data_IF_141167865152
#
_entry.id   IF_141167865152
#
_cell.length_a   1.000
_cell.length_b   1.000
_cell.length_c   1.000
_cell.angle_alpha   90.00
_cell.angle_beta   90.00
_cell.angle_gamma   90.00
#
_symmetry.space_group_name_H-M   'P 1'
#
loop_
_entity.id
_entity.type
_entity.pdbx_description
1 polymer ?
#
# COMPACT_ATOMS: atom_id res chain seq x y z
N UNK A 1 -6.71 25.67 9.09
CA UNK A 1 -6.90 24.38 9.58
C UNK A 1 -7.51 23.65 8.62
N UNK A 2 -6.58 22.74 7.98
CA UNK A 2 -6.95 21.62 7.17
C UNK A 2 -7.85 20.87 7.65
N UNK A 3 -9.43 20.67 6.70
CA UNK A 3 -10.40 19.93 7.06
C UNK A 3 -9.70 18.61 7.04
N UNK A 4 -11.07 17.63 7.11
CA UNK A 4 -10.87 16.31 7.19
C UNK A 4 -10.50 15.54 5.98
N UNK A 5 -11.03 16.21 4.89
CA UNK A 5 -10.37 15.89 3.49
C UNK A 5 -9.49 16.30 2.51
N UNK A 6 -9.02 17.67 3.43
CA UNK A 6 -7.49 18.20 3.30
C UNK A 6 -6.44 16.92 3.57
N UNK A 7 -6.73 16.16 5.20
CA UNK A 7 -5.86 15.50 5.91
C UNK A 7 -5.79 13.95 4.79
N UNK A 8 -7.19 13.46 4.17
CA UNK A 8 -7.58 12.39 2.98
C UNK A 8 -6.61 12.66 1.97
N UNK A 9 -6.57 13.93 1.58
CA UNK A 9 -5.63 13.87 0.64
C UNK A 9 -4.36 13.82 0.37
N UNK A 10 -3.84 13.99 1.34
CA UNK A 10 -2.50 14.58 1.86
C UNK A 10 -1.91 13.01 2.33
N UNK A 11 -2.99 11.96 3.07
CA UNK A 11 -2.87 10.62 3.23
C UNK A 11 -2.83 10.07 2.09
N UNK A 12 -3.82 9.89 0.88
CA UNK A 12 -3.76 9.50 0.01
C UNK A 12 -2.81 9.53 -1.16
N UNK A 13 -2.53 10.98 -1.16
CA UNK A 13 -1.08 10.82 -2.11
C UNK A 13 -0.13 10.70 -1.81
N UNK A 14 0.58 10.23 0.00
CA UNK A 14 1.51 9.85 0.53
C UNK A 14 1.84 8.11 0.15
N UNK A 15 0.17 7.23 0.23
CA UNK A 15 -0.17 6.64 0.12
C UNK A 15 0.08 6.16 -1.38
N UNK A 16 0.10 6.81 -2.21
CA UNK A 16 0.13 6.35 -3.91
C UNK A 16 1.26 6.98 -4.30
N UNK A 17 2.34 7.73 -3.55
CA UNK A 17 3.18 7.83 -3.62
C UNK A 17 4.34 6.61 -3.56
N UNK A 18 4.32 5.98 -2.12
CA UNK A 18 4.64 4.66 -1.40
C UNK A 18 4.46 3.47 -2.11
N UNK A 19 2.97 3.35 -2.99
CA UNK A 19 2.71 2.51 -3.96
C UNK A 19 3.29 2.49 -4.76
N UNK A 20 3.39 3.81 -5.69
CA UNK A 20 4.26 3.65 -7.28
C UNK A 20 5.51 3.69 -6.67
N UNK A 21 6.45 3.60 -5.34
CA UNK A 21 7.86 3.82 -5.85
C UNK A 21 8.00 2.41 -4.93
N UNK A 22 7.08 1.00 -4.66
CA UNK A 22 6.88 -0.23 -4.14
C UNK A 22 6.92 -0.49 -5.73
N UNK A 23 6.50 -0.32 -6.71
CA UNK A 23 5.84 -0.89 -7.60
C UNK A 23 6.48 -0.74 -8.79
N UNK A 24 7.38 0.34 -9.31
CA UNK A 24 8.73 0.71 -10.27
C UNK A 24 9.53 0.74 -9.70
N UNK A 25 9.99 0.98 -8.46
CA UNK A 25 11.86 0.87 -7.94
C UNK A 25 11.74 -0.73 -7.29
N UNK A 26 10.76 -0.87 -6.04
CA UNK A 26 11.69 -1.63 -4.86
C UNK A 26 11.20 -3.32 -5.28
N UNK A 27 10.32 -3.09 -6.25
CA UNK A 27 9.52 -4.59 -6.49
C UNK A 27 10.16 -5.29 -7.53
N UNK A 28 10.67 -4.21 -8.59
CA UNK A 28 11.84 -5.04 -9.82
C UNK A 28 13.09 -5.40 -8.81
N UNK A 29 13.53 -3.84 -8.16
CA UNK A 29 14.87 -4.20 -7.63
C UNK A 29 15.13 -6.06 -6.67
N UNK A 30 13.84 -5.70 -5.97
CA UNK A 30 14.12 -7.09 -5.33
C UNK A 30 13.94 -8.52 -6.20
N UNK A 31 13.02 -8.51 -7.34
CA UNK A 31 12.69 -9.16 -8.27
C UNK A 31 14.08 -9.59 -9.42
N UNK A 32 15.10 -8.97 -9.16
CA UNK A 32 16.58 -9.25 -9.76
C UNK A 32 17.40 -10.00 -9.06
N UNK A 33 17.25 -10.21 -7.96
CA UNK A 33 18.23 -10.63 -6.95
C UNK A 33 18.22 -12.30 -6.85
N UNK A 34 19.35 -12.78 -7.20
CA UNK A 34 19.71 -13.89 -7.41
C UNK A 34 19.67 -14.76 -6.50
N UNK A 35 18.89 -15.79 -6.52
CA UNK A 35 18.63 -17.04 -5.59
C UNK A 35 19.63 -17.11 -4.22
N UNK A 36 20.82 -16.92 -4.61
CA UNK A 36 22.20 -17.64 -3.93
C UNK A 36 22.23 -16.37 -2.59
N UNK A 37 21.60 -15.05 -2.83
CA UNK A 37 21.74 -13.51 -2.47
C UNK A 37 20.27 -13.75 -1.13
N UNK A 38 19.36 -14.13 -2.25
CA UNK A 38 18.06 -13.92 -1.48
C UNK A 38 17.56 -13.58 -0.13
N UNK A 39 18.14 -14.42 0.84
CA UNK A 39 17.75 -14.75 2.42
C UNK A 39 18.28 -13.50 2.94
N UNK A 40 19.76 -12.92 2.67
CA UNK A 40 20.20 -11.23 3.37
C UNK A 40 19.50 -10.42 2.45
N UNK A 41 19.23 -10.21 1.30
CA UNK A 41 18.54 -9.41 0.24
C UNK A 41 16.59 -9.08 1.25
N UNK A 42 16.55 -9.86 1.34
CA UNK A 42 14.83 -9.98 1.71
C UNK A 42 14.38 -9.71 3.07
N UNK A 43 15.61 -10.36 3.68
CA UNK A 43 15.44 -10.15 5.39
C UNK A 43 15.80 -8.72 5.15
N UNK A 44 16.93 -7.77 4.44
CA UNK A 44 16.94 -6.54 4.94
C UNK A 44 15.92 -5.75 4.07
N UNK A 45 14.94 -5.95 2.54
CA UNK A 45 14.00 -5.53 2.39
C UNK A 45 12.80 -4.98 3.56
N UNK A 46 12.10 -6.36 4.23
CA UNK A 46 11.02 -6.54 5.02
C UNK A 46 11.39 -6.40 6.36
N UNK A 47 12.73 -5.99 6.98
CA UNK A 47 13.12 -5.09 8.09
C UNK A 47 13.06 -3.57 7.78
N UNK A 48 13.43 -3.05 6.53
CA UNK A 48 13.38 -1.68 6.35
C UNK A 48 11.85 -1.05 5.76
N UNK A 49 11.29 -2.03 5.10
CA UNK A 49 10.02 -1.70 4.52
C UNK A 49 8.71 -1.46 5.22
N UNK A 50 8.82 -2.73 6.29
CA UNK A 50 7.67 -2.45 8.01
C UNK A 50 7.03 -1.97 8.41
N UNK A 51 8.18 -0.96 8.71
CA UNK A 51 7.82 0.26 9.58
C UNK A 51 7.38 1.65 8.92
N UNK A 52 7.87 1.79 7.31
CA UNK A 52 7.62 2.71 6.36
C UNK A 52 5.70 2.29 6.35
N UNK A 53 5.67 1.32 6.20
CA UNK A 53 4.48 0.39 5.51
C UNK A 53 3.38 0.97 6.84
N UNK A 54 3.93 0.19 8.28
CA UNK A 54 2.83 0.73 9.08
C UNK A 54 2.93 2.02 9.19
N UNK A 55 3.92 3.30 9.06
CA UNK A 55 3.15 4.03 9.15
C UNK A 55 2.15 4.96 8.26
N UNK A 56 2.68 4.66 6.86
CA UNK A 56 1.73 5.32 5.42
C UNK A 56 -0.07 4.72 6.06
N UNK A 57 0.25 3.15 6.44
CA UNK A 57 -0.87 2.64 6.58
C UNK A 57 -2.12 3.72 7.76
N UNK A 58 -1.34 3.05 8.73
CA UNK A 58 -1.80 3.81 9.96
C UNK A 58 -2.45 5.20 9.56
N UNK A 59 -1.62 6.58 9.00
CA UNK A 59 -1.96 7.81 8.70
C UNK A 59 -2.93 7.93 7.68
N UNK A 60 -2.97 6.51 6.85
CA UNK A 60 -4.23 6.47 5.68
C UNK A 60 -5.53 6.42 6.48
N UNK A 61 -5.61 5.03 7.25
CA UNK A 61 -6.88 4.87 8.05
C UNK A 61 -7.30 5.77 9.48
N UNK A 62 -6.00 6.76 9.74
CA UNK A 62 -6.41 8.10 9.89
C UNK A 62 -7.30 8.64 9.67
N UNK A 63 -7.21 9.13 8.36
CA UNK A 63 -7.35 10.29 7.56
C UNK A 63 -8.88 9.93 6.93
N UNK A 64 -8.76 8.29 6.73
CA UNK A 64 -10.44 8.07 6.33
C UNK A 64 -11.39 7.63 7.26
N UNK A 65 -10.78 7.64 8.40
CA UNK A 65 -11.72 7.37 9.68
C UNK A 65 -12.73 8.95 10.25
N UNK A 66 -11.26 9.76 10.13
CA UNK A 66 -11.89 11.33 10.06
C UNK A 66 -12.27 12.20 9.55
N UNK A 67 -12.51 11.77 8.04
CA UNK A 67 -13.36 11.89 7.24
C UNK A 67 -14.65 11.57 7.33
N UNK A 68 -14.70 10.53 7.46
CA UNK A 68 -15.95 9.54 7.60
C UNK A 68 -16.77 10.11 8.96
N UNK A 69 -16.19 10.27 9.68
CA UNK A 69 -16.62 10.73 11.39
C UNK A 69 -16.96 12.08 11.30
N UNK A 70 -16.39 13.31 11.07
CA UNK A 70 -16.51 14.85 10.98
C UNK A 70 -17.01 15.18 10.12
N UNK A 71 -17.41 15.10 8.72
CA UNK A 71 -17.50 15.63 7.54
C UNK A 71 -19.01 14.52 6.87
N UNK A 72 -19.56 15.08 6.28
CA UNK A 72 -20.86 14.88 5.29
C UNK A 72 -20.10 13.91 4.28
N UNK A 73 -20.98 12.48 4.22
CA UNK A 73 -20.39 11.63 3.05
C UNK A 73 -20.71 11.62 1.72
N UNK A 74 -19.81 12.00 1.10
CA UNK A 74 -19.76 12.38 -0.42
C UNK A 74 -19.12 10.58 -1.34
N UNK A 75 -19.39 11.18 -2.48
CA UNK A 75 -19.30 9.63 -3.54
C UNK A 75 -17.53 9.68 -3.09
N UNK A 76 -16.94 10.92 -3.41
CA UNK A 76 -15.80 11.12 -2.88
C UNK A 76 -15.21 10.15 -1.99
N UNK A 77 -15.62 10.50 -0.71
CA UNK A 77 -15.23 9.69 0.61
C UNK A 77 -15.44 8.09 0.05
N UNK A 78 -16.68 7.88 0.08
CA UNK A 78 -17.25 6.13 0.03
C UNK A 78 -15.92 5.92 -1.22
N UNK A 79 -15.84 6.49 -1.53
CA UNK A 79 -14.43 5.61 -3.19
C UNK A 79 -13.47 5.21 -2.38
N UNK A 80 -13.01 6.79 -1.47
CA UNK A 80 -11.54 6.47 -1.26
C UNK A 80 -11.13 5.92 -0.15
N UNK A 81 -12.79 5.34 0.86
CA UNK A 81 -12.68 4.56 1.93
C UNK A 81 -12.67 2.98 1.44
N UNK A 82 -13.69 3.03 0.30
CA UNK A 82 -13.41 1.53 -0.27
C UNK A 82 -12.31 1.47 -0.59
N UNK A 83 -12.00 1.90 -1.40
CA UNK A 83 -10.24 2.07 -2.12
C UNK A 83 -9.26 1.58 -1.14
N UNK A 84 -9.41 2.22 -0.06
CA UNK A 84 -8.33 2.41 0.57
C UNK A 84 -8.42 0.78 1.96
N UNK A 85 -9.57 0.62 2.48
CA UNK A 85 -9.89 -0.83 2.58
C UNK A 85 -9.21 -2.25 2.03
N UNK A 86 -9.60 -1.94 0.82
CA UNK A 86 -9.19 -3.56 -0.17
C UNK A 86 -7.83 -2.94 -0.59
N UNK A 87 -7.47 -2.21 -0.29
CA UNK A 87 -5.07 -1.84 -0.61
C UNK A 87 -4.88 -2.46 0.50
N UNK A 88 -5.20 -2.53 2.22
CA UNK A 88 -5.54 -2.52 2.98
C UNK A 88 -5.31 -4.50 3.09
N UNK A 89 -6.52 -4.71 2.68
CA UNK A 89 -7.07 -6.17 2.91
C UNK A 89 -6.09 -6.80 1.62
N UNK A 90 -5.56 -6.33 0.66
CA UNK A 90 -4.49 -6.92 -0.31
C UNK A 90 -3.21 -6.61 0.60
N UNK A 91 -2.75 -5.93 1.10
CA UNK A 91 -1.38 -5.58 2.09
C UNK A 91 -1.43 -7.03 3.26
N UNK A 92 -2.98 -7.17 3.68
CA UNK A 92 -2.47 -8.09 5.08
C UNK A 92 -2.61 -9.03 4.85
N UNK A 93 -3.68 -9.95 4.02
CA UNK A 93 -4.23 -11.11 3.32
C UNK A 93 -3.34 -11.82 1.65
N UNK A 94 -2.88 -10.44 1.25
CA UNK A 94 -2.38 -11.01 -0.37
C UNK A 94 -0.80 -11.01 0.21
N UNK A 95 -0.15 -9.54 0.07
CA UNK A 95 0.96 -8.96 0.36
C UNK A 95 1.95 -9.81 1.61
N UNK A 96 1.41 -9.78 2.64
CA UNK A 96 2.35 -9.87 3.63
C UNK A 96 2.33 -11.78 4.04
N UNK A 97 1.55 -12.30 3.92
CA UNK A 97 1.19 -14.09 3.74
C UNK A 97 2.69 -14.31 2.76
N UNK A 98 2.27 -13.64 1.18
CA UNK A 98 3.45 -13.90 0.31
C UNK A 98 4.73 -14.20 0.66
N UNK A 99 5.03 -12.85 1.34
CA UNK A 99 6.41 -12.24 2.12
C UNK A 99 7.20 -13.06 3.09
N UNK A 100 5.88 -13.85 4.12
CA UNK A 100 6.06 -15.01 4.83
C UNK A 100 6.40 -16.09 4.26
N UNK A 101 6.24 -16.33 3.13
CA UNK A 101 6.62 -17.81 2.12
C UNK A 101 8.01 -17.20 1.37
N UNK A 102 8.37 -16.18 1.20
CA UNK A 102 9.25 -15.64 0.27
C UNK A 102 10.89 -15.69 1.31
N UNK A 103 10.47 -15.44 2.74
CA UNK A 103 11.28 -15.22 3.61
C UNK A 103 11.82 -16.79 4.24
N UNK A 104 11.20 -17.63 3.76
CA UNK A 104 11.73 -19.03 3.87
C UNK A 104 13.02 -19.77 2.60
N UNK A 105 12.54 -18.32 1.37
CA UNK A 105 13.61 -18.77 0.18
C UNK A 105 13.35 -18.29 -0.80
N UNK A 106 14.13 -18.12 -1.62
CA UNK A 106 13.33 -17.49 -3.30
C UNK A 106 12.67 -18.63 -3.82
N UNK A 107 11.51 -18.32 -4.47
CA UNK A 107 10.90 -19.26 -5.05
C UNK A 107 9.84 -17.98 -6.28
N UNK A 108 10.23 -17.64 -7.67
CA UNK A 108 9.32 -17.54 -8.60
C UNK A 108 8.30 -17.47 -8.50
N UNK A 109 7.35 -18.52 -8.60
CA UNK A 109 6.11 -18.57 -8.31
C UNK A 109 5.24 -17.18 -7.46
N UNK A 110 5.69 -17.81 -6.44
CA UNK A 110 5.45 -16.67 -5.09
C UNK A 110 5.80 -15.36 -5.68
N UNK A 111 7.00 -14.80 -6.03
CA UNK A 111 7.42 -13.39 -6.17
C UNK A 111 6.42 -13.00 -7.48
N UNK A 112 6.33 -13.83 -8.61
CA UNK A 112 5.30 -13.57 -9.46
C UNK A 112 3.75 -13.54 -9.02
N UNK A 113 3.47 -14.18 -8.25
CA UNK A 113 2.22 -13.87 -7.33
C UNK A 113 2.02 -12.33 -6.67
N UNK A 114 3.31 -12.27 -5.90
CA UNK A 114 3.22 -10.93 -5.24
C UNK A 114 3.52 -9.42 -6.46
N UNK A 115 4.23 -9.74 -7.15
CA UNK A 115 3.68 -8.78 -8.13
C UNK A 115 2.61 -8.42 -8.56
N UNK A 116 1.58 -9.68 -9.02
CA UNK A 116 0.25 -9.49 -9.31
C UNK A 116 -0.60 -8.94 -8.20
N UNK A 117 -0.30 -9.14 -6.73
CA UNK A 117 -0.64 -8.69 -5.40
C UNK A 117 -0.83 -6.92 -5.12
N UNK A 118 0.81 -6.78 -5.65
CA UNK A 118 1.21 -5.24 -6.12
C UNK A 118 0.31 -4.71 -6.96
N UNK A 119 -0.22 -5.14 -8.22
CA UNK A 119 -0.44 -4.25 -9.61
C UNK A 119 -2.06 -3.72 -8.94
N UNK A 120 -2.45 -4.72 -8.29
CA UNK A 120 -4.09 -4.25 -7.58
C UNK A 120 -3.82 -3.60 -6.39
N UNK A 121 -2.88 -3.27 -5.56
CA UNK A 121 -2.77 -2.53 -4.86
C UNK A 121 -2.48 -1.24 -5.42
N UNK A 122 -1.66 -0.81 -6.37
CA UNK A 122 -1.37 -0.05 -7.16
C UNK A 122 -2.48 0.56 -7.54
N UNK A 123 -3.69 -0.39 -8.42
CA UNK A 123 -4.70 0.29 -8.66
C UNK A 123 -5.98 0.74 -7.72
N UNK A 124 -5.59 0.25 -6.09
CA UNK A 124 -6.47 0.45 -5.15
C UNK A 124 -5.97 2.15 -4.80
N UNK A 125 -4.80 2.57 -4.82
CA UNK A 125 -3.86 3.61 -4.64
C UNK A 125 -4.53 4.23 -5.43
N UNK A 126 -4.14 4.25 -6.57
CA UNK A 126 -4.90 5.30 -7.13
C UNK A 126 -6.30 5.89 -7.50
N UNK A 127 -7.21 4.48 -6.79
CA UNK A 127 -8.61 5.12 -6.74
C UNK A 127 -8.57 5.67 -5.55
N UNK A 128 -8.17 5.19 -4.40
CA UNK A 128 -7.94 5.83 -3.09
C UNK A 128 -7.44 7.48 -3.02
N UNK A 129 -6.78 7.59 -3.98
CA UNK A 129 -6.14 9.18 -3.98
C UNK A 129 -7.47 10.17 -5.07
N UNK A 130 -7.54 9.13 -6.07
CA UNK A 130 -9.10 10.01 -6.57
C UNK A 130 -10.31 10.41 -5.98
N UNK A 131 -10.10 8.91 -5.48
CA UNK A 131 -11.89 9.56 -4.47
C UNK A 131 -11.48 10.78 -3.56
N UNK A 132 -10.26 11.11 -3.01
CA UNK A 132 -9.58 11.59 -2.10
C UNK A 132 -9.99 12.82 -2.24
N UNK A 133 -9.71 13.01 -4.03
CA UNK A 133 -9.54 14.46 -4.88
C UNK A 133 -11.12 15.15 -4.83
N UNK A 134 -11.86 14.28 -5.06
CA UNK A 134 -13.37 14.30 -5.58
C UNK A 134 -13.87 14.68 -4.09
N UNK A 135 -13.35 14.27 -3.14
CA UNK A 135 -13.95 14.94 -1.72
C UNK A 135 -13.60 16.03 -0.95
N UNK A 136 -12.57 16.88 -1.82
CA UNK A 136 -12.93 17.94 -1.67
C UNK A 136 -13.73 19.12 -1.96
#
# INVERSE_FOLDING_TARGET
MTDASGWLVLAAGAHLGFQLTVTLVVYPALADVPPDRWTAAHEAHSRRITPVVGVVYVGLLAAVAAALLREPLTTGTVVAAVAAAVSMALTAAGAAPLHGRLGRGHDPRVLHRLLLVDRLRLVGALACAAGAVVAL
#
